data_IF_115530687584
#
_entry.id   IF_115530687584
#
_cell.length_a   1.000
_cell.length_b   1.000
_cell.length_c   1.000
_cell.angle_alpha   90.00
_cell.angle_beta   90.00
_cell.angle_gamma   90.00
#
_symmetry.space_group_name_H-M   'P 1'
#
loop_
_entity.id
_entity.type
_entity.pdbx_description
1 polymer ?
#
# COMPACT_ATOMS: atom_id res chain seq x y z
N UNK A 1 -24.73 3.62 -7.55
CA UNK A 1 -23.25 3.10 -7.46
C UNK A 1 -22.98 1.91 -7.58
N UNK A 2 -23.82 1.04 -7.01
CA UNK A 2 -23.36 -0.88 -7.58
C UNK A 2 -23.69 -1.36 -8.35
N UNK A 3 -24.41 -0.66 -10.17
CA UNK A 3 -24.29 -0.89 -10.81
C UNK A 3 -23.02 -0.45 -11.51
N UNK A 4 -22.30 0.48 -11.57
CA UNK A 4 -21.62 1.66 -12.24
C UNK A 4 -19.98 0.83 -11.61
N UNK A 5 -20.27 0.60 -10.42
CA UNK A 5 -19.20 -0.45 -10.14
C UNK A 5 -19.48 -2.14 -10.84
N UNK A 6 -20.28 -2.50 -10.48
CA UNK A 6 -20.18 -3.56 -11.55
C UNK A 6 -20.10 -3.70 -12.80
N UNK A 7 -20.31 -3.17 -13.65
CA UNK A 7 -20.22 -2.45 -14.98
C UNK A 7 -18.57 -2.10 -15.40
N UNK A 8 -18.10 -1.11 -14.29
CA UNK A 8 -16.32 -0.91 -14.37
C UNK A 8 -15.69 -2.35 -14.10
N UNK A 9 -16.27 -3.03 -13.00
CA UNK A 9 -15.47 -3.99 -12.60
C UNK A 9 -15.09 -5.59 -14.09
N UNK A 10 -16.54 -5.18 -14.34
CA UNK A 10 -16.44 -6.33 -15.81
C UNK A 10 -15.71 -5.81 -17.18
N UNK A 11 -15.65 -3.80 -17.19
CA UNK A 11 -15.01 -3.67 -17.95
C UNK A 11 -13.62 -3.92 -18.20
N UNK A 12 -13.28 -3.64 -16.51
CA UNK A 12 -11.59 -3.88 -16.02
C UNK A 12 -11.36 -5.54 -16.39
N UNK A 13 -12.27 -6.46 -16.25
CA UNK A 13 -11.63 -8.12 -16.42
C UNK A 13 -12.00 -8.40 -18.37
N UNK A 14 -12.59 -7.90 -18.82
CA UNK A 14 -12.89 -7.84 -20.43
C UNK A 14 -12.14 -6.95 -21.29
N UNK A 15 -12.07 -6.00 -21.33
CA UNK A 15 -11.43 -4.61 -21.75
C UNK A 15 -13.00 -4.80 -23.03
N UNK A 16 -13.77 -4.99 -22.69
CA UNK A 16 -14.89 -4.58 -24.02
C UNK A 16 -15.26 -3.19 -23.98
N UNK A 17 -14.80 -2.88 -25.33
CA UNK A 17 -15.72 -1.08 -25.33
C UNK A 17 -17.10 -1.35 -25.07
N UNK A 18 -17.76 -2.36 -25.52
CA UNK A 18 -19.07 -2.26 -25.09
C UNK A 18 -19.55 -2.05 -24.01
N UNK A 19 -18.46 -2.63 -22.96
CA UNK A 19 -18.79 -1.91 -21.50
C UNK A 19 -18.47 -1.01 -20.93
N UNK A 20 -17.50 0.05 -21.68
CA UNK A 20 -17.31 1.35 -21.57
C UNK A 20 -18.14 2.18 -22.50
N UNK A 21 -18.86 2.04 -23.18
CA UNK A 21 -19.98 3.14 -23.70
C UNK A 21 -21.52 2.35 -22.82
N UNK A 22 -21.69 1.26 -22.19
CA UNK A 22 -22.77 1.39 -21.21
C UNK A 22 -22.51 2.19 -19.85
N UNK A 23 -21.30 2.08 -19.61
CA UNK A 23 -20.65 2.42 -18.19
C UNK A 23 -21.04 4.57 -18.43
N UNK A 24 -20.50 4.22 -19.73
CA UNK A 24 -20.38 6.17 -19.91
C UNK A 24 -21.74 6.62 -20.26
N UNK A 25 -22.53 5.98 -20.89
CA UNK A 25 -24.46 5.82 -21.11
C UNK A 25 -25.03 6.45 -19.81
N UNK A 26 -24.61 4.89 -18.93
CA UNK A 26 -25.36 5.04 -17.51
C UNK A 26 -24.54 6.16 -16.54
N UNK A 27 -23.63 6.68 -16.61
CA UNK A 27 -22.79 7.89 -16.02
C UNK A 27 -23.30 9.27 -16.59
N UNK A 28 -24.18 9.34 -17.82
CA UNK A 28 -24.05 10.67 -18.55
C UNK A 28 -26.06 10.52 -18.37
N UNK A 29 -26.56 9.65 -18.02
CA UNK A 29 -28.06 9.79 -17.70
C UNK A 29 -28.20 10.32 -16.24
N UNK A 30 -27.43 10.68 -15.67
CA UNK A 30 -27.24 10.89 -14.03
C UNK A 30 -27.84 12.10 -13.99
N UNK A 31 -28.66 12.58 -13.45
CA UNK A 31 -28.41 14.27 -13.07
C UNK A 31 -27.30 14.91 -12.44
N UNK A 32 -27.52 16.08 -11.97
CA UNK A 32 -26.15 16.34 -11.51
C UNK A 32 -26.22 15.90 -9.83
N UNK A 33 -27.10 15.73 -8.89
CA UNK A 33 -26.99 15.45 -7.60
C UNK A 33 -26.63 13.88 -7.98
N UNK A 34 -27.04 13.05 -8.36
CA UNK A 34 -26.87 11.46 -8.37
C UNK A 34 -25.47 11.64 -8.93
N UNK A 35 -24.81 12.59 -10.02
CA UNK A 35 -23.57 12.59 -10.30
C UNK A 35 -22.20 12.54 -9.49
N UNK A 36 -22.72 13.83 -8.51
CA UNK A 36 -22.23 13.91 -7.33
C UNK A 36 -22.14 12.94 -6.34
N UNK A 37 -22.97 12.24 -6.00
CA UNK A 37 -23.25 11.36 -5.16
C UNK A 37 -22.20 10.11 -5.16
N UNK A 38 -22.20 9.92 -6.94
CA UNK A 38 -21.52 8.44 -7.50
C UNK A 38 -20.06 9.09 -6.89
N UNK A 39 -19.76 9.57 -7.95
CA UNK A 39 -18.14 10.60 -7.76
C UNK A 39 -17.76 10.52 -6.42
N UNK A 40 -18.17 10.85 -5.22
CA UNK A 40 -18.16 10.78 -4.22
C UNK A 40 -18.26 9.64 -3.81
N UNK A 41 -18.71 8.91 -3.79
CA UNK A 41 -18.71 7.20 -3.41
C UNK A 41 -17.77 6.50 -3.89
N UNK A 42 -17.17 6.39 -5.15
CA UNK A 42 -15.51 6.06 -5.93
C UNK A 42 -14.81 6.65 -5.00
N UNK A 43 -14.82 7.86 -5.13
CA UNK A 43 -13.28 8.21 -4.16
C UNK A 43 -13.39 8.00 -2.77
N UNK A 44 -14.23 7.49 -2.37
CA UNK A 44 -14.61 7.39 -0.47
C UNK A 44 -14.06 5.56 -0.57
N UNK A 45 -14.65 5.08 -1.86
CA UNK A 45 -13.89 3.45 -1.82
C UNK A 45 -12.47 3.36 -2.44
N UNK A 46 -11.98 4.19 -3.11
CA UNK A 46 -10.62 4.33 -3.50
C UNK A 46 -10.06 4.59 -2.33
N UNK A 47 -10.30 5.56 -1.37
CA UNK A 47 -9.30 5.85 -0.23
C UNK A 47 -9.41 4.65 0.86
N UNK A 48 -10.36 3.84 0.38
CA UNK A 48 -10.44 2.53 1.44
C UNK A 48 -9.79 1.84 0.95
N UNK A 49 -9.83 1.27 -0.10
CA UNK A 49 -8.88 0.56 -0.86
C UNK A 49 -7.33 0.73 -0.62
N UNK A 50 -6.98 2.29 -1.05
CA UNK A 50 -5.91 2.80 -0.49
C UNK A 50 -5.32 2.57 1.08
N UNK A 51 -6.17 2.61 1.86
CA UNK A 51 -6.20 2.50 3.63
C UNK A 51 -5.45 1.12 3.37
N UNK A 52 -6.73 -0.07 2.74
CA UNK A 52 -6.22 -1.29 2.78
C UNK A 52 -5.09 -1.79 3.04
N UNK A 53 -4.94 -1.20 1.56
CA UNK A 53 -3.30 -1.73 0.60
C UNK A 53 -2.12 -1.26 1.77
N UNK A 54 -2.06 0.60 2.49
CA UNK A 54 -1.70 0.62 3.11
C UNK A 54 -1.21 -0.59 4.80
N UNK A 55 -2.48 -1.24 5.03
CA UNK A 55 -2.30 -2.38 6.47
C UNK A 55 -2.01 -3.67 6.12
N UNK A 56 -2.08 -3.23 4.86
CA UNK A 56 -1.47 -5.32 4.35
C UNK A 56 -0.39 -4.95 3.39
N UNK A 57 0.56 -3.76 3.54
CA UNK A 57 1.71 -3.66 3.32
C UNK A 57 2.71 -3.20 4.55
N UNK A 58 1.97 -2.95 5.75
CA UNK A 58 2.52 -2.28 6.58
C UNK A 58 2.69 -3.98 7.87
N UNK A 59 1.53 -5.05 7.47
CA UNK A 59 1.84 -6.34 8.03
C UNK A 59 2.45 -7.41 7.04
N UNK A 60 2.45 -7.02 5.84
CA UNK A 60 3.05 -7.97 5.07
C UNK A 60 4.10 -8.77 5.78
N UNK A 61 4.61 -10.35 5.79
CA UNK A 61 5.41 -10.93 5.84
C UNK A 61 6.93 -10.79 4.79
N UNK A 62 7.74 -10.60 5.84
CA UNK A 62 9.17 -10.36 4.70
C UNK A 62 9.46 -11.80 3.66
N UNK A 63 9.60 -11.69 2.89
CA UNK A 63 10.14 -12.85 2.36
C UNK A 63 12.17 -13.06 2.50
N UNK A 64 11.57 -14.04 3.28
CA UNK A 64 13.05 -14.91 4.04
C UNK A 64 14.29 -15.23 2.35
N UNK A 65 13.81 -15.93 1.87
CA UNK A 65 14.49 -16.58 0.83
C UNK A 65 14.78 -15.57 -0.46
N UNK A 66 15.64 -14.82 0.01
CA UNK A 66 16.46 -13.72 -0.61
C UNK A 66 17.22 -14.49 -2.00
N UNK A 67 17.25 -13.71 -3.22
CA UNK A 67 18.70 -14.21 -3.99
C UNK A 67 19.82 -13.72 -3.73
N UNK A 68 20.16 -12.75 -3.10
CA UNK A 68 21.39 -11.76 -2.15
C UNK A 68 21.87 -10.92 -3.47
N UNK A 69 20.88 -10.58 -4.22
CA UNK A 69 21.31 -9.94 -5.85
C UNK A 69 20.77 -8.79 -5.90
N UNK A 70 21.38 -7.78 -6.42
CA UNK A 70 20.65 -5.95 -6.51
C UNK A 70 19.67 -5.93 -6.56
N UNK A 71 18.61 -7.08 -7.59
CA UNK A 71 17.57 -6.95 -7.73
C UNK A 71 16.43 -7.14 -6.86
N UNK A 72 17.17 -7.82 -5.61
CA UNK A 72 16.12 -7.83 -4.21
C UNK A 72 15.77 -6.00 -3.68
N UNK A 73 16.83 -5.43 -3.78
CA UNK A 73 16.43 -4.37 -3.34
C UNK A 73 15.35 -3.04 -3.91
N UNK A 74 14.75 -3.75 -4.96
CA UNK A 74 13.49 -3.10 -5.65
C UNK A 74 12.41 -3.26 -5.43
N UNK A 75 12.22 -4.19 -4.59
CA UNK A 75 10.87 -4.65 -3.73
C UNK A 75 11.11 -5.05 -2.52
N UNK A 76 10.30 -3.92 -1.50
CA UNK A 76 9.96 -4.26 -0.46
C UNK A 76 9.97 -4.99 0.72
N UNK A 77 9.32 -6.37 -0.13
CA UNK A 77 9.17 -7.71 0.12
C UNK A 77 10.71 -8.50 0.40
N UNK A 78 11.51 -8.02 -0.47
CA UNK A 78 12.55 -8.55 -0.36
C UNK A 78 14.13 -7.74 0.34
N UNK A 79 13.68 -6.28 -0.52
CA UNK A 79 14.60 -5.41 0.48
C UNK A 79 15.11 -5.93 1.57
N UNK A 80 17.00 -5.21 1.29
CA UNK A 80 17.44 -5.76 3.24
C UNK A 80 17.13 -4.68 4.24
N UNK A 81 16.94 -5.31 5.31
CA UNK A 81 17.15 -4.08 6.36
C UNK A 81 18.20 -3.67 6.87
N UNK A 82 18.66 -3.04 7.48
CA UNK A 82 19.31 -1.88 8.46
C UNK A 82 20.71 -3.00 8.35
N UNK A 83 20.10 -4.33 9.16
CA UNK A 83 21.39 -5.11 10.43
C UNK A 83 22.06 -6.04 8.82
N UNK A 84 20.83 -6.14 7.82
CA UNK A 84 21.33 -7.11 6.84
C UNK A 84 22.15 -5.83 5.71
N UNK A 85 21.79 -5.30 5.86
CA UNK A 85 22.61 -4.05 5.17
C UNK A 85 24.15 -4.12 5.74
N UNK A 86 24.36 -3.99 7.12
CA UNK A 86 25.30 -3.36 7.65
C UNK A 86 26.55 -5.04 7.63
N UNK A 87 25.67 -6.37 7.63
CA UNK A 87 26.11 -7.42 7.53
C UNK A 87 26.78 -7.57 6.61
N UNK A 88 26.13 -7.19 5.05
CA UNK A 88 26.33 -7.31 3.81
C UNK A 88 28.32 -6.52 3.79
N UNK A 89 28.05 -5.28 4.31
CA UNK A 89 29.35 -4.19 4.11
C UNK A 89 30.21 -4.80 4.99
N UNK A 90 30.22 -5.35 6.31
CA UNK A 90 31.25 -5.86 6.87
C UNK A 90 31.84 -7.16 6.30
N UNK A 91 30.70 -8.12 6.01
CA UNK A 91 30.75 -9.59 5.49
C UNK A 91 31.49 -9.84 3.92
N UNK A 92 30.73 -9.39 3.12
CA UNK A 92 30.77 -9.25 1.64
C UNK A 92 31.51 -8.07 1.23
N UNK A 93 31.64 -6.83 1.26
CA UNK A 93 32.80 -6.24 1.35
C UNK A 93 33.81 -5.70 1.75
N UNK A 94 33.77 -6.21 3.16
CA UNK A 94 35.14 -6.42 3.97
C UNK A 94 35.52 -4.98 4.80
N UNK A 95 34.24 -4.68 4.88
CA UNK A 95 34.84 -2.79 5.55
C UNK A 95 34.81 -2.96 6.96
N UNK A 96 35.79 -2.36 7.62
CA UNK A 96 35.93 -2.50 9.18
C UNK A 96 34.53 -1.75 9.70
N UNK A 97 34.24 -2.82 11.10
CA UNK A 97 32.80 -1.76 11.57
C UNK A 97 33.06 0.01 11.85
N UNK A 98 34.56 -0.01 12.26
CA UNK A 98 34.56 1.45 12.48
C UNK A 98 34.59 2.27 11.33
N UNK A 99 34.84 1.91 9.99
CA UNK A 99 34.60 2.88 8.89
C UNK A 99 33.59 2.95 8.53
N UNK A 100 32.16 1.80 9.06
CA UNK A 100 30.92 1.95 8.78
C UNK A 100 30.25 2.65 9.23
N UNK A 101 30.54 2.65 10.31
CA UNK A 101 30.08 3.94 11.81
C UNK A 101 30.55 5.33 11.49
N UNK A 102 31.63 5.85 10.82
CA UNK A 102 32.32 6.55 10.55
C UNK A 102 31.50 7.30 9.52
N UNK A 103 31.55 6.18 8.34
CA UNK A 103 30.05 6.95 7.60
C UNK A 103 28.97 7.32 8.05
N UNK A 104 28.48 6.40 8.94
CA UNK A 104 27.15 6.59 9.10
C UNK A 104 26.97 7.74 10.19
N UNK A 105 27.94 8.02 11.04
CA UNK A 105 28.07 9.59 11.99
C UNK A 105 28.12 10.79 10.87
N UNK A 106 28.29 10.55 9.29
CA UNK A 106 28.38 11.60 8.18
C UNK A 106 27.31 12.08 7.31
N UNK A 107 26.47 10.35 7.47
CA UNK A 107 25.14 10.63 6.55
C UNK A 107 24.65 11.40 7.01
N UNK A 108 23.88 11.92 6.26
CA UNK A 108 22.53 13.50 6.26
C UNK A 108 21.43 12.89 5.20
N UNK A 109 20.38 12.43 5.42
CA UNK A 109 19.00 12.53 5.00
C UNK A 109 18.08 13.09 5.09
N UNK A 110 18.12 14.14 4.06
CA UNK A 110 17.19 15.61 4.09
C UNK A 110 15.76 14.94 3.26
N UNK A 111 15.07 14.95 3.72
CA UNK A 111 13.80 14.80 3.07
C UNK A 111 12.93 16.40 2.82
N UNK A 112 12.93 16.79 1.81
CA UNK A 112 12.07 17.95 1.27
C UNK A 112 10.67 17.65 0.92
N UNK A 113 9.57 17.86 2.09
CA UNK A 113 7.86 17.98 2.01
C UNK A 113 7.49 19.10 0.58
N UNK A 114 6.89 18.47 -0.57
CA UNK A 114 6.54 19.11 -1.36
C UNK A 114 5.37 19.25 -1.52
N UNK A 115 4.41 20.35 -1.48
CA UNK A 115 2.80 20.21 -2.09
C UNK A 115 2.05 19.47 -3.16
N UNK A 116 1.39 18.49 -2.66
CA UNK A 116 0.81 17.52 -3.54
C UNK A 116 -0.21 18.74 -4.34
N UNK A 117 -0.03 18.25 -5.82
CA UNK A 117 -0.90 19.37 -6.45
C UNK A 117 -2.07 19.42 -6.57
N UNK A 118 -2.58 18.45 -6.22
CA UNK A 118 -4.07 17.74 -5.81
C UNK A 118 -5.10 17.70 -5.06
N UNK A 119 -3.96 17.02 -3.61
CA UNK A 119 -4.29 16.73 -2.76
C UNK A 119 -4.03 17.12 -1.45
N UNK A 120 -4.72 18.37 -1.10
CA UNK A 120 -4.41 19.14 0.13
C UNK A 120 -5.29 18.10 1.24
N UNK A 121 -4.68 17.43 1.94
CA UNK A 121 -5.56 16.50 3.13
C UNK A 121 -5.54 17.04 4.14
N UNK A 122 -6.83 17.12 5.05
CA UNK A 122 -6.96 18.14 5.85
C UNK A 122 -6.62 17.19 7.16
N UNK A 123 -5.95 17.78 8.19
CA UNK A 123 -5.27 16.78 9.51
C UNK A 123 -6.03 15.78 10.11
N UNK A 124 -8.00 16.67 9.86
CA UNK A 124 -8.44 15.71 10.64
C UNK A 124 -9.07 15.30 10.09
N UNK A 125 -9.22 14.41 8.54
CA UNK A 125 -9.27 13.66 7.52
C UNK A 125 -8.57 12.65 7.67
N UNK A 126 -6.77 12.52 8.11
CA UNK A 126 -5.72 11.47 8.26
C UNK A 126 -5.93 11.07 9.45
N UNK A 127 -6.33 12.00 10.34
CA UNK A 127 -6.67 11.21 11.85
C UNK A 127 -7.94 10.11 11.63
N UNK A 128 -8.59 10.70 10.86
CA UNK A 128 -9.95 9.58 11.20
C UNK A 128 -9.46 8.26 9.67
N UNK A 129 -8.56 8.47 8.75
CA UNK A 129 -7.95 7.45 7.94
C UNK A 129 -7.01 6.79 9.13
N UNK A 130 -6.37 7.15 9.75
CA UNK A 130 -5.41 6.50 10.70
C UNK A 130 -6.28 5.11 11.62
N UNK A 131 -7.70 6.04 12.39
CA UNK A 131 -8.70 5.06 13.16
C UNK A 131 -8.91 3.85 12.36
N UNK A 132 -9.23 4.03 11.21
CA UNK A 132 -9.61 2.80 10.49
C UNK A 132 -8.44 2.19 10.20
N UNK A 133 -7.34 2.59 10.21
CA UNK A 133 -6.02 1.67 9.65
C UNK A 133 -5.90 0.52 10.87
N UNK A 134 -5.86 1.73 12.23
CA UNK A 134 -6.05 0.81 13.43
C UNK A 134 -6.27 -0.31 13.75
N UNK A 135 -8.15 -0.16 13.66
CA UNK A 135 -9.52 -0.99 13.87
C UNK A 135 -9.04 -2.12 12.86
N UNK A 136 -8.86 -1.87 11.32
CA UNK A 136 -8.63 -2.78 10.22
C UNK A 136 -7.18 -3.74 10.84
N UNK A 137 -5.99 -3.36 11.26
CA UNK A 137 -4.60 -3.89 11.96
C UNK A 137 -5.16 -4.96 12.79
N UNK A 138 -6.20 -4.53 14.09
CA UNK A 138 -6.67 -5.35 14.90
C UNK A 138 -7.38 -6.76 14.62
N UNK A 139 -8.12 -6.23 13.56
CA UNK A 139 -8.90 -7.30 12.92
C UNK A 139 -8.01 -8.57 12.48
N UNK A 140 -7.02 -8.18 11.21
CA UNK A 140 -5.72 -9.11 10.53
C UNK A 140 -4.99 -9.36 11.34
N UNK A 141 -4.81 -9.09 12.66
CA UNK A 141 -3.94 -9.64 13.83
C UNK A 141 -4.88 -10.97 14.46
N UNK A 142 -6.01 -10.63 14.90
CA UNK A 142 -7.25 -11.64 15.56
C UNK A 142 -7.17 -12.81 14.74
N UNK A 143 -7.40 -12.11 13.47
CA UNK A 143 -7.62 -13.50 12.23
C UNK A 143 -6.21 -14.49 12.26
N UNK A 144 -4.88 -13.35 11.79
CA UNK A 144 -3.63 -14.58 11.89
C UNK A 144 -3.39 -15.62 13.11
N UNK A 145 -4.62 -15.07 14.13
CA UNK A 145 -3.69 -16.06 15.40
C UNK A 145 -4.53 -16.93 15.39
N UNK A 146 -5.96 -16.94 15.07
CA UNK A 146 -6.60 -18.41 14.62
C UNK A 146 -6.66 -18.90 13.76
N UNK A 147 -5.75 -18.65 12.83
CA UNK A 147 -5.12 -19.57 11.53
C UNK A 147 -3.77 -19.98 12.14
N UNK A 148 -3.34 -19.28 12.92
CA UNK A 148 -1.56 -20.40 13.46
C UNK A 148 -2.43 -21.63 14.04
N UNK A 149 -3.57 -21.64 14.98
CA UNK A 149 -3.98 -23.17 15.40
C UNK A 149 -4.32 -24.02 14.41
N UNK A 150 -4.95 -23.72 13.53
CA UNK A 150 -4.84 -24.42 12.38
C UNK A 150 -3.80 -25.22 12.13
N UNK A 151 -2.43 -24.55 12.03
CA UNK A 151 -1.28 -25.16 10.94
C UNK A 151 -0.67 -25.46 11.98
N UNK A 152 -0.11 -25.33 13.25
CA UNK A 152 0.48 -26.59 14.20
C UNK A 152 -0.46 -27.71 14.56
N UNK A 153 -1.26 -28.30 14.21
CA UNK A 153 -2.81 -29.25 14.25
C UNK A 153 -2.12 -30.49 13.14
N UNK A 154 -1.41 -29.63 12.10
CA UNK A 154 -0.64 -30.45 11.18
C UNK A 154 0.92 -31.21 11.00
#
# INVERSE_FOLDING_TARGET
VQEVYELSAEYERKHDPKKLEELGNLITSLDAGDSIVVAKSFSHMLNLANLAEEVQIAHRRRNKLKKGDFRDESNATTESDIEETLKRLVFNMKKSPQEVFDALKNQTVDLVLTAHPTQSVRRSLLQKHGRFVSKCSICFTVNTSHSREFVELK
#
